data_IF_304030633521
#
_entry.id   IF_304030633521
#
_cell.length_a   1.000
_cell.length_b   1.000
_cell.length_c   1.000
_cell.angle_alpha   90.00
_cell.angle_beta   90.00
_cell.angle_gamma   90.00
#
_symmetry.space_group_name_H-M   'P 1'
#
loop_
_entity.id
_entity.type
_entity.pdbx_description
1 polymer ?
#
# COMPACT_ATOMS: atom_id res chain seq x y z
N UNK A 1 -3.48 -25.26 13.51
CA UNK A 1 -3.58 -25.70 12.21
C UNK A 1 -3.99 -24.41 11.15
N UNK A 2 -3.35 -24.34 10.18
CA UNK A 2 -4.02 -22.99 8.72
C UNK A 2 -5.04 -23.61 8.38
N UNK A 3 -5.94 -22.50 8.14
CA UNK A 3 -6.84 -22.98 7.29
C UNK A 3 -6.93 -21.84 5.54
N UNK A 4 -7.64 -22.67 4.98
CA UNK A 4 -7.01 -22.10 2.99
C UNK A 4 -7.18 -20.52 2.94
N UNK A 5 -8.11 -20.19 3.97
CA UNK A 5 -8.23 -18.83 3.84
C UNK A 5 -7.31 -17.93 4.30
N UNK A 6 -6.74 -17.07 4.10
CA UNK A 6 -5.65 -15.89 4.53
C UNK A 6 -6.46 -15.53 5.51
N UNK A 7 -5.65 -14.76 6.97
CA UNK A 7 -6.18 -14.53 7.62
C UNK A 7 -6.37 -14.97 8.64
N UNK A 8 -7.33 -16.21 8.83
CA UNK A 8 -7.87 -17.49 9.14
C UNK A 8 -7.35 -18.36 9.87
N UNK A 9 -7.23 -18.57 10.74
CA UNK A 9 -6.56 -19.88 11.54
C UNK A 9 -7.21 -20.76 12.62
N UNK A 10 -7.44 -22.07 12.57
CA UNK A 10 -8.29 -22.57 13.14
C UNK A 10 -7.28 -23.16 14.49
N UNK A 11 -7.86 -23.62 15.46
CA UNK A 11 -7.45 -24.19 16.82
C UNK A 11 -8.22 -25.05 17.39
N UNK A 12 -8.04 -26.08 18.75
CA UNK A 12 -8.68 -26.52 19.35
C UNK A 12 -8.71 -25.96 20.75
N UNK A 13 -9.34 -26.23 20.99
CA UNK A 13 -9.90 -25.71 22.81
C UNK A 13 -10.84 -26.66 23.51
N UNK A 14 -10.60 -27.71 24.19
CA UNK A 14 -11.77 -28.19 25.09
C UNK A 14 -12.02 -28.81 23.99
N UNK A 15 -11.45 -29.61 23.05
CA UNK A 15 -11.65 -30.58 22.10
C UNK A 15 -12.43 -30.11 21.25
N UNK A 16 -12.90 -29.12 21.04
CA UNK A 16 -13.99 -28.17 20.15
C UNK A 16 -12.65 -27.59 19.24
N UNK A 17 -13.07 -27.66 17.83
CA UNK A 17 -12.19 -27.04 16.81
C UNK A 17 -13.00 -25.06 16.65
N UNK A 18 -12.29 -24.72 17.22
CA UNK A 18 -12.46 -23.41 16.85
C UNK A 18 -11.42 -21.93 15.60
N UNK A 19 -12.09 -20.90 15.41
CA UNK A 19 -11.29 -20.45 14.54
C UNK A 19 -11.01 -19.20 15.31
N UNK A 20 -9.96 -18.19 14.71
CA UNK A 20 -9.54 -17.24 14.82
C UNK A 20 -9.16 -16.07 13.47
N UNK A 21 -9.77 -15.14 13.65
CA UNK A 21 -9.99 -14.45 12.39
C UNK A 21 -8.69 -13.09 12.99
N UNK A 22 -8.05 -12.87 12.08
CA UNK A 22 -6.30 -11.73 11.77
C UNK A 22 -6.47 -10.95 10.76
N UNK A 23 -7.21 -9.86 10.80
CA UNK A 23 -7.27 -9.09 9.79
C UNK A 23 -6.27 -7.81 9.98
N UNK A 24 -5.16 -7.27 9.01
CA UNK A 24 -4.75 -5.60 8.99
C UNK A 24 -5.76 -5.08 8.06
N UNK A 25 -5.87 -3.75 8.15
CA UNK A 25 -6.69 -3.09 7.22
C UNK A 25 -6.17 -1.62 7.84
N UNK A 26 -5.58 -1.10 6.99
CA UNK A 26 -5.12 0.81 7.36
C UNK A 26 -4.29 0.79 8.20
N UNK A 27 -3.61 0.42 8.46
CA UNK A 27 -2.75 0.06 9.40
C UNK A 27 -3.12 -0.53 11.09
N UNK A 28 -4.78 -0.53 11.05
CA UNK A 28 -5.22 -1.29 12.05
C UNK A 28 -5.02 -2.99 12.21
N UNK A 29 -5.58 -3.35 13.32
CA UNK A 29 -5.08 -5.09 13.34
C UNK A 29 -6.49 -5.34 14.21
N UNK A 30 -7.07 -6.14 13.31
CA UNK A 30 -8.21 -6.43 14.22
C UNK A 30 -8.21 -8.25 14.37
N UNK A 31 -8.29 -8.29 15.57
CA UNK A 31 -8.08 -9.64 16.16
C UNK A 31 -9.18 -10.61 16.89
N UNK A 32 -10.15 -11.40 16.26
CA UNK A 32 -11.51 -12.04 16.65
C UNK A 32 -11.00 -13.59 17.09
N UNK A 33 -11.44 -14.40 18.50
CA UNK A 33 -11.57 -15.68 18.44
C UNK A 33 -12.74 -15.98 19.18
N UNK A 34 -12.84 -17.61 18.86
CA UNK A 34 -13.90 -18.15 19.26
C UNK A 34 -15.27 -18.65 18.36
N UNK A 35 -14.98 -18.32 17.27
CA UNK A 35 -15.72 -18.57 16.02
C UNK A 35 -15.87 -20.21 16.08
N UNK A 36 -16.65 -20.80 15.92
CA UNK A 36 -17.08 -22.35 16.21
C UNK A 36 -17.24 -22.84 14.52
N UNK A 37 -17.59 -22.20 13.12
CA UNK A 37 -17.39 -22.82 12.35
C UNK A 37 -16.24 -21.61 11.47
N UNK A 38 -15.81 -21.97 10.08
CA UNK A 38 -15.54 -21.42 9.53
C UNK A 38 -15.93 -20.37 8.82
N UNK A 39 -17.20 -20.80 7.99
CA UNK A 39 -17.84 -19.66 8.18
C UNK A 39 -18.46 -18.39 8.48
N UNK A 40 -18.56 -19.05 9.67
CA UNK A 40 -18.87 -17.26 10.98
C UNK A 40 -17.48 -16.35 10.58
N UNK A 41 -16.29 -16.50 10.79
CA UNK A 41 -15.17 -16.58 11.13
C UNK A 41 -14.99 -15.82 9.64
N UNK A 42 -15.52 -16.44 8.67
CA UNK A 42 -15.15 -15.71 6.91
C UNK A 42 -16.53 -14.53 6.79
N UNK A 43 -17.45 -14.78 7.51
CA UNK A 43 -18.64 -13.85 7.20
C UNK A 43 -17.51 -12.69 8.11
N UNK A 44 -17.38 -12.40 9.45
CA UNK A 44 -17.04 -11.10 10.37
C UNK A 44 -15.85 -10.76 9.54
N UNK A 45 -14.91 -11.64 8.57
CA UNK A 45 -13.46 -11.02 8.21
C UNK A 45 -14.06 -9.76 7.29
N UNK A 46 -15.11 -10.65 6.03
CA UNK A 46 -15.65 -10.00 5.00
C UNK A 46 -16.53 -8.29 5.50
N UNK A 47 -17.00 -8.54 6.29
CA UNK A 47 -18.00 -7.36 6.81
C UNK A 47 -16.59 -6.48 7.20
N UNK A 48 -15.41 -6.73 7.93
CA UNK A 48 -14.41 -5.54 8.61
C UNK A 48 -13.84 -5.62 7.11
N UNK A 49 -13.42 -6.39 6.18
CA UNK A 49 -13.21 -5.95 4.73
C UNK A 49 -14.06 -4.93 4.21
N UNK A 50 -15.42 -4.92 4.16
CA UNK A 50 -16.40 -4.04 3.48
C UNK A 50 -16.60 -2.67 4.48
N UNK A 51 -16.95 -3.00 5.89
CA UNK A 51 -17.29 -1.97 6.71
C UNK A 51 -15.40 -0.70 6.55
N UNK A 52 -14.07 -1.40 6.72
CA UNK A 52 -13.09 -0.85 6.76
C UNK A 52 -12.44 -0.65 5.33
N UNK A 53 -12.86 -0.86 3.98
CA UNK A 53 -12.86 -0.99 2.46
C UNK A 53 -13.01 0.78 2.34
N UNK A 54 -11.76 1.56 3.30
CA UNK A 54 -11.47 2.95 2.56
C UNK A 54 -11.18 2.69 1.19
N UNK A 55 -12.17 2.70 0.29
CA UNK A 55 -11.71 3.42 -1.19
C UNK A 55 -10.95 5.28 -0.71
N UNK A 56 -9.68 4.70 -0.86
CA UNK A 56 -9.06 5.71 -0.54
C UNK A 56 -8.99 6.09 -2.56
N UNK A 57 -9.86 7.14 -2.95
CA UNK A 57 -9.65 7.19 -4.06
C UNK A 57 -8.59 8.39 -3.70
N UNK A 58 -7.32 7.79 -4.75
CA UNK A 58 -6.38 8.56 -4.14
C UNK A 58 -6.39 10.43 -5.51
N UNK A 59 -7.26 11.31 -5.14
CA UNK A 59 -7.08 12.56 -6.04
C UNK A 59 -5.68 12.67 -6.11
N UNK A 60 -4.70 12.36 -6.84
CA UNK A 60 -3.70 13.75 -7.27
C UNK A 60 -3.64 15.16 -6.89
N UNK A 61 -4.57 15.57 -7.52
CA UNK A 61 -4.87 17.25 -7.30
C UNK A 61 -4.21 17.09 -5.39
N UNK A 62 -4.89 16.72 -4.75
CA UNK A 62 -5.32 16.91 -3.56
C UNK A 62 -3.99 16.75 -2.74
N UNK A 63 -3.36 15.72 -3.23
CA UNK A 63 -1.66 15.51 -2.95
C UNK A 63 -1.14 16.67 -2.92
N UNK A 64 -1.12 16.88 -4.48
CA UNK A 64 0.00 18.00 -4.72
C UNK A 64 -0.47 18.84 -3.81
N UNK A 65 -1.68 19.61 -3.67
CA UNK A 65 -2.10 20.91 -3.27
C UNK A 65 -1.38 21.01 -1.69
N UNK A 66 -1.64 19.55 -0.97
CA UNK A 66 -1.22 19.32 0.53
C UNK A 66 0.39 19.29 0.24
N UNK A 67 1.22 19.25 -0.53
CA UNK A 67 2.72 19.28 -0.49
C UNK A 67 3.00 20.73 -1.00
N UNK A 68 2.49 20.95 -1.67
CA UNK A 68 3.07 22.58 -2.55
C UNK A 68 2.28 23.52 -0.57
N UNK A 69 1.35 23.06 0.02
CA UNK A 69 1.01 24.05 1.10
C UNK A 69 2.23 23.63 2.57
N UNK A 70 2.43 21.90 2.56
CA UNK A 70 3.28 21.59 3.60
C UNK A 70 5.18 21.83 3.43
N UNK A 71 5.19 21.38 1.87
CA UNK A 71 6.54 21.15 1.54
C UNK A 71 7.27 20.01 2.12
N UNK A 72 6.06 19.13 2.51
CA UNK A 72 6.41 17.78 3.34
C UNK A 72 5.92 16.50 3.29
N UNK A 73 6.89 15.83 2.45
CA UNK A 73 6.08 14.48 2.16
C UNK A 73 5.76 13.79 3.48
N UNK A 74 6.29 13.75 4.41
CA UNK A 74 5.79 13.22 5.86
C UNK A 74 4.53 13.39 6.64
N UNK A 75 4.10 14.69 6.21
CA UNK A 75 2.93 15.66 6.81
C UNK A 75 1.84 15.06 4.80
N UNK A 76 2.02 15.26 4.51
CA UNK A 76 1.45 14.95 3.48
C UNK A 76 0.71 13.35 3.51
N UNK A 77 1.41 12.39 3.79
CA UNK A 77 1.44 11.23 4.10
C UNK A 77 0.74 11.20 5.11
N UNK A 78 0.75 11.68 6.47
CA UNK A 78 -0.12 12.05 7.41
C UNK A 78 -1.83 12.43 7.52
N UNK A 79 -2.12 13.56 6.34
CA UNK A 79 -3.04 14.38 6.26
C UNK A 79 -4.13 13.36 5.19
N UNK A 80 -3.04 12.54 3.90
CA UNK A 80 -3.96 11.36 2.77
C UNK A 80 -3.75 9.95 3.78
N UNK A 81 -3.69 9.87 5.06
CA UNK A 81 -3.63 8.24 5.47
C UNK A 81 -3.20 7.53 4.44
N UNK A 82 -1.56 7.53 4.11
CA UNK A 82 -0.48 6.94 2.65
C UNK A 82 0.25 6.68 3.40
N UNK A 83 1.26 5.94 3.07
CA UNK A 83 2.53 5.70 3.18
C UNK A 83 3.39 6.80 2.72
N UNK A 84 4.62 6.91 3.31
CA UNK A 84 5.62 8.10 2.58
C UNK A 84 6.21 7.68 1.24
N UNK A 85 5.95 6.40 0.56
CA UNK A 85 6.62 5.86 -0.50
C UNK A 85 5.51 6.24 -1.81
N UNK A 86 4.24 6.00 -1.21
CA UNK A 86 2.70 6.40 -2.02
C UNK A 86 2.99 7.71 -2.33
N UNK A 87 3.15 8.53 -1.34
CA UNK A 87 3.21 9.79 -1.50
C UNK A 87 3.87 10.63 -2.68
N UNK A 88 5.47 10.03 -2.06
CA UNK A 88 6.53 10.31 -3.16
C UNK A 88 6.19 9.97 -4.40
N UNK A 89 6.04 8.40 -4.62
CA UNK A 89 6.21 8.19 -6.03
C UNK A 89 4.77 9.38 -6.76
N UNK A 90 3.98 9.27 -6.30
CA UNK A 90 2.14 10.31 -7.19
C UNK A 90 3.39 11.67 -7.39
N UNK A 91 3.97 12.18 -6.40
CA UNK A 91 4.47 13.44 -6.53
C UNK A 91 5.70 13.68 -8.07
N UNK A 92 5.89 12.78 -7.54
CA UNK A 92 6.91 12.09 -9.04
C UNK A 92 6.47 12.43 -10.08
N UNK A 93 5.53 11.41 -10.22
CA UNK A 93 4.50 11.26 -11.51
C UNK A 93 4.02 12.56 -11.93
N UNK A 94 3.39 13.41 -10.98
CA UNK A 94 2.84 14.65 -11.40
C UNK A 94 3.74 15.55 -11.20
N UNK A 95 5.23 15.58 -11.51
CA UNK A 95 6.19 15.84 -11.64
C UNK A 95 6.64 17.16 -11.01
N UNK A 96 6.32 17.11 -9.43
CA UNK A 96 5.77 18.13 -8.21
C UNK A 96 7.39 17.92 -7.95
N UNK A 97 7.78 17.23 -7.37
CA UNK A 97 9.03 16.13 -6.85
C UNK A 97 10.06 15.68 -7.35
N UNK A 98 11.04 15.85 -7.62
CA UNK A 98 12.19 15.37 -7.66
C UNK A 98 13.81 15.46 -7.58
N UNK A 99 14.03 14.55 -7.20
CA UNK A 99 15.84 14.76 -6.93
C UNK A 99 16.71 14.10 -7.99
N UNK A 100 17.67 14.33 -8.13
CA UNK A 100 19.00 14.25 -9.21
C UNK A 100 18.93 12.47 -9.50
N UNK A 101 18.60 11.95 -7.87
CA UNK A 101 18.86 10.60 -8.40
C UNK A 101 17.55 9.99 -8.81
N UNK A 102 16.54 10.67 -8.45
CA UNK A 102 15.11 10.26 -9.24
C UNK A 102 14.92 10.41 -10.47
N UNK A 103 15.12 11.73 -11.28
CA UNK A 103 15.54 11.83 -12.52
C UNK A 103 16.08 11.00 -13.44
N UNK A 104 17.33 10.65 -12.76
CA UNK A 104 18.34 9.59 -13.77
C UNK A 104 17.70 7.55 -13.23
N UNK A 105 16.66 7.73 -12.26
CA UNK A 105 16.22 6.29 -11.84
C UNK A 105 15.10 6.18 -13.48
N UNK A 106 14.43 7.49 -13.15
CA UNK A 106 13.36 7.45 -14.13
C UNK A 106 13.76 7.69 -15.76
N UNK A 107 14.50 8.25 -15.80
CA UNK A 107 15.73 8.23 -17.49
C UNK A 107 16.21 7.15 -17.95
N UNK A 108 16.58 6.01 -17.10
CA UNK A 108 17.22 4.77 -17.58
C UNK A 108 15.67 4.11 -17.41
N UNK A 109 14.77 3.89 -16.65
CA UNK A 109 13.70 3.17 -17.00
C UNK A 109 12.83 3.33 -17.96
N UNK A 110 12.88 4.81 -18.21
CA UNK A 110 12.10 5.47 -19.83
C UNK A 110 12.97 4.90 -20.81
N UNK A 111 14.34 4.44 -20.92
CA UNK A 111 15.26 4.15 -21.64
C UNK A 111 14.90 2.26 -22.09
N UNK A 112 14.12 2.11 -21.66
CA UNK A 112 13.94 0.33 -21.33
C UNK A 112 14.95 -0.26 -20.26
N UNK A 113 15.66 0.19 -19.43
CA UNK A 113 16.05 -0.70 -18.53
C UNK A 113 15.44 -0.77 -17.57
N UNK A 114 15.51 -2.67 -16.94
CA UNK A 114 14.65 -3.03 -15.72
C UNK A 114 15.03 -2.50 -14.40
N UNK A 115 14.26 -2.57 -13.65
CA UNK A 115 14.38 -2.05 -12.34
C UNK A 115 15.77 -2.72 -11.48
N UNK A 116 16.29 -3.81 -11.58
CA UNK A 116 17.76 -4.58 -11.28
C UNK A 116 18.78 -3.66 -12.21
N UNK A 117 18.89 -3.39 -13.14
CA UNK A 117 19.67 -3.10 -14.15
C UNK A 117 20.05 -1.82 -13.91
N UNK A 118 18.94 -0.87 -13.43
CA UNK A 118 18.97 0.44 -12.82
C UNK A 118 19.50 0.67 -11.36
N UNK A 119 19.49 -0.62 -10.87
CA UNK A 119 19.56 -0.80 -9.48
C UNK A 119 21.17 -0.52 -9.34
N UNK A 120 21.65 -1.84 -10.52
CA UNK A 120 22.93 -2.12 -10.60
C UNK A 120 24.07 -0.99 -11.06
N UNK A 121 23.51 -0.33 -12.33
CA UNK A 121 24.21 0.61 -13.26
C UNK A 121 24.32 2.37 -12.18
N UNK A 122 23.10 2.13 -11.01
CA UNK A 122 23.29 3.19 -10.16
C UNK A 122 24.34 3.05 -8.88
N UNK A 123 24.36 1.44 -8.59
CA UNK A 123 24.72 1.30 -7.29
C UNK A 123 23.67 1.51 -6.31
N UNK A 124 22.57 1.21 -6.64
CA UNK A 124 21.65 1.18 -5.74
C UNK A 124 20.78 0.09 -4.80
N UNK A 125 19.81 0.08 -3.96
CA UNK A 125 19.33 -1.32 -3.84
C UNK A 125 18.02 -1.03 -4.92
N UNK A 126 17.52 -2.20 -5.41
CA UNK A 126 15.51 -2.42 -5.98
C UNK A 126 14.81 -1.73 -5.17
N UNK A 127 14.78 -1.29 -3.95
CA UNK A 127 13.89 -0.81 -3.27
C UNK A 127 14.17 0.63 -3.45
N UNK A 128 15.21 1.24 -3.10
CA UNK A 128 15.51 2.46 -3.81
C UNK A 128 15.10 2.96 -4.86
N UNK A 129 15.31 2.30 -6.05
CA UNK A 129 14.73 2.38 -7.59
C UNK A 129 13.36 2.59 -7.65
N UNK A 130 12.59 1.70 -6.53
CA UNK A 130 11.02 1.37 -6.62
C UNK A 130 10.32 2.29 -6.03
N UNK A 131 11.14 3.09 -5.14
CA UNK A 131 10.79 4.04 -4.25
C UNK A 131 10.87 4.96 -4.95
N UNK A 132 11.64 5.74 -6.37
CA UNK A 132 11.94 6.80 -6.63
C UNK A 132 11.79 6.74 -7.96
N UNK A 133 11.33 5.43 -8.86
CA UNK A 133 10.58 5.46 -9.97
C UNK A 133 8.81 6.11 -9.70
N UNK A 134 8.80 6.95 -11.13
CA UNK A 134 7.15 7.08 -10.91
C UNK A 134 6.23 5.86 -11.31
N UNK A 135 4.93 6.11 -10.78
CA UNK A 135 4.04 4.54 -11.39
C UNK A 135 3.62 5.24 -12.76
N UNK A 136 3.69 4.44 -13.57
CA UNK A 136 2.82 4.47 -15.44
C UNK A 136 1.67 5.35 -14.63
N UNK A 137 1.23 6.23 -15.27
CA UNK A 137 0.50 7.34 -15.36
C UNK A 137 -1.29 6.09 -15.40
N UNK A 138 -2.31 6.19 -14.29
CA UNK A 138 -4.00 5.14 -14.34
C UNK A 138 -2.65 4.09 -13.54
N UNK A 139 -1.56 3.72 -12.87
CA UNK A 139 -1.45 2.61 -11.88
C UNK A 139 -1.87 3.19 -10.59
N UNK A 140 -2.16 4.46 -10.27
CA UNK A 140 -2.31 4.75 -9.15
C UNK A 140 -4.10 5.38 -9.43
N UNK A 141 -4.68 4.35 -8.73
CA UNK A 141 -6.86 4.42 -8.50
C UNK A 141 -6.78 6.15 -8.37
N UNK A 142 -6.73 7.02 -9.82
CA UNK A 142 -7.48 7.97 -9.25
C UNK A 142 -8.71 7.60 -10.11
N UNK A 143 -9.75 7.63 -9.35
CA UNK A 143 -10.87 7.71 -9.72
C UNK A 143 -10.96 8.88 -11.05
N UNK A 144 -11.49 8.06 -12.22
CA UNK A 144 -11.46 8.93 -13.49
C UNK A 144 -13.01 10.03 -12.83
N UNK A 145 -12.99 11.61 -13.14
CA UNK A 145 -13.83 12.24 -12.94
C UNK A 145 -15.24 11.65 -13.73
#
# INVERSE_FOLDING_TARGET
>A
MKTEFAGITSYFQNEVKKYRVDLVVNRKHYQKRGFTTLESARKYRNELEEKYKKTVQVNADDIVRTYLNSSSIRETAIHHDMSRQKVRKILITEGVYSTPQSVKINELLASGYTTQEVADKLSVTVGTVNNLAAYRKGEYDVGKK
#
